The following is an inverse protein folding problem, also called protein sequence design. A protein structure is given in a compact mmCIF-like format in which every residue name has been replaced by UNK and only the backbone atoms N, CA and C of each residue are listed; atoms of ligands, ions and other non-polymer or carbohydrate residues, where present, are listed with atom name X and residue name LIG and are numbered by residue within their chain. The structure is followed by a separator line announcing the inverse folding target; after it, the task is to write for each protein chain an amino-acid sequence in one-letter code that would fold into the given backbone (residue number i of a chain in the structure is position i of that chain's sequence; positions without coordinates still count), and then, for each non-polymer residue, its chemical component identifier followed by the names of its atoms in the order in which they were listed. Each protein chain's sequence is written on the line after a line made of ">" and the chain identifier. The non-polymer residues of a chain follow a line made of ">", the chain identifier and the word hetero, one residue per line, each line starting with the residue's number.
data_IF_370290248037
#
_entry.id   IF_370290248037
#
_cell.length_a   1.000
_cell.length_b   1.000
_cell.length_c   1.000
_cell.angle_alpha   90.00
_cell.angle_beta   90.00
_cell.angle_gamma   90.00
#
_symmetry.space_group_name_H-M   'P 1'
#
loop_
_entity.id
_entity.type
_entity.pdbx_description
1 polymer ?
#
# COMPACT_ATOMS: atom_id res chain seq x y z
N UNK A 1 2.47 12.00 -21.55
CA UNK A 1 1.34 12.12 -20.20
C UNK A 1 0.19 12.14 -20.64
N UNK A 2 -0.84 10.60 -20.89
CA UNK A 2 -1.87 9.88 -21.69
C UNK A 2 -2.99 10.05 -20.24
N UNK A 3 -2.61 10.51 -19.28
CA UNK A 3 -3.24 10.63 -18.35
C UNK A 3 -4.22 11.36 -18.47
N UNK A 4 -5.59 10.93 -18.31
CA UNK A 4 -7.01 12.11 -18.28
C UNK A 4 -7.18 12.28 -17.13
N UNK A 5 -7.38 11.34 -16.05
CA UNK A 5 -8.29 11.96 -14.82
C UNK A 5 -7.68 11.36 -13.69
N UNK A 6 -7.83 11.54 -12.74
CA UNK A 6 -6.77 11.32 -11.40
C UNK A 6 -7.67 11.46 -10.23
N UNK A 7 -7.66 10.60 -9.24
CA UNK A 7 -8.60 9.94 -7.98
C UNK A 7 -7.33 9.88 -6.78
N UNK A 8 -7.83 10.22 -5.88
CA UNK A 8 -6.91 9.67 -4.85
C UNK A 8 -7.90 8.73 -4.10
N UNK A 9 -7.41 7.19 -3.66
CA UNK A 9 -7.94 6.19 -3.21
C UNK A 9 -7.82 6.21 -2.05
N UNK A 10 -6.55 6.13 -1.28
CA UNK A 10 -6.02 6.36 0.08
C UNK A 10 -5.12 7.12 0.28
N UNK A 11 -4.34 7.36 1.63
CA UNK A 11 -3.14 7.89 2.35
C UNK A 11 -3.01 7.14 3.60
N UNK A 12 -1.95 6.73 3.99
CA UNK A 12 -1.85 6.32 5.20
C UNK A 12 -0.10 6.59 4.95
N UNK A 13 0.24 6.58 6.32
CA UNK A 13 1.83 6.42 7.10
C UNK A 13 2.16 5.10 7.11
N UNK A 14 3.06 4.64 6.16
CA UNK A 14 4.18 2.92 6.72
C UNK A 14 5.17 2.82 7.89
N UNK A 15 4.17 1.98 8.81
CA UNK A 15 5.33 1.37 10.10
C UNK A 15 6.51 0.77 9.41
N UNK A 16 7.16 0.96 9.94
CA UNK A 16 8.49 1.43 11.16
C UNK A 16 8.97 2.73 10.28
N UNK A 17 8.93 2.86 9.33
CA UNK A 17 9.52 3.79 8.74
C UNK A 17 8.97 5.23 8.36
N UNK A 18 7.94 5.18 8.40
CA UNK A 18 7.02 6.54 8.52
C UNK A 18 6.87 7.21 7.15
N UNK A 19 7.07 6.19 6.02
CA UNK A 19 6.65 6.74 5.07
C UNK A 19 5.55 7.10 4.16
N UNK A 20 5.12 8.09 4.14
CA UNK A 20 4.33 8.49 3.52
C UNK A 20 3.43 8.30 2.05
N UNK A 21 2.32 6.93 2.16
CA UNK A 21 2.12 6.44 0.76
C UNK A 21 0.84 7.01 0.48
N UNK A 22 0.45 6.73 -0.77
CA UNK A 22 -0.95 7.73 -1.40
C UNK A 22 -1.16 6.70 -2.82
N UNK A 23 -2.40 6.15 -2.84
CA UNK A 23 -3.00 5.24 -3.76
C UNK A 23 -3.58 6.39 -4.44
N UNK A 24 -3.62 5.97 -5.46
CA UNK A 24 -4.30 6.78 -6.90
C UNK A 24 -4.75 5.81 -8.04
N UNK A 25 -6.23 6.31 -8.39
CA UNK A 25 -6.39 5.76 -9.89
C UNK A 25 -5.65 6.70 -11.00
N UNK A 26 -5.59 6.04 -11.87
CA UNK A 26 -5.10 6.99 -13.11
C UNK A 26 -6.10 6.59 -14.31
N UNK A 27 -7.10 7.25 -15.06
CA UNK A 27 -7.15 6.64 -16.16
C UNK A 27 -6.40 7.55 -17.28
N UNK A 28 -6.06 6.59 -18.47
CA UNK A 28 -5.34 6.74 -19.41
C UNK A 28 -6.51 6.90 -20.81
N UNK A 29 -5.92 7.48 -22.05
CA UNK A 29 -6.77 8.05 -23.20
C UNK A 29 -6.99 6.28 -24.20
N UNK A 30 -6.63 5.10 -23.86
CA UNK A 30 -6.30 4.16 -24.35
C UNK A 30 -7.85 3.65 -23.32
N UNK A 31 -8.62 4.03 -22.43
CA UNK A 31 -9.14 3.06 -21.59
C UNK A 31 -8.87 2.28 -20.92
N UNK A 32 -7.66 2.56 -20.87
CA UNK A 32 -6.93 1.82 -19.60
C UNK A 32 -6.32 2.48 -18.40
N UNK A 33 -6.62 1.42 -17.63
CA UNK A 33 -6.20 2.36 -15.91
C UNK A 33 -5.34 1.92 -15.11
N UNK A 34 -3.99 2.57 -14.47
CA UNK A 34 -3.52 2.02 -13.29
C UNK A 34 -3.61 2.80 -12.24
N UNK A 35 -3.09 1.88 -11.34
CA UNK A 35 -3.00 2.24 -9.88
C UNK A 35 -1.72 3.01 -9.64
N UNK A 36 -1.54 3.86 -9.32
CA UNK A 36 -0.11 4.87 -8.78
C UNK A 36 -0.16 4.85 -7.64
N UNK A 37 1.38 4.22 -7.41
CA UNK A 37 1.19 4.21 -5.90
C UNK A 37 2.53 5.46 -5.64
N UNK A 38 2.70 6.52 -5.04
CA UNK A 38 3.86 7.13 -4.66
C UNK A 38 4.03 6.59 -2.90
N UNK A 39 5.26 7.20 -2.90
CA UNK A 39 6.08 7.02 -1.65
C UNK A 39 6.76 8.20 -1.85
N UNK A 40 6.32 8.97 -0.50
CA UNK A 40 7.34 9.82 0.15
C UNK A 40 8.28 9.30 1.25
N UNK A 41 9.72 9.32 1.20
CA UNK A 41 10.18 9.38 2.15
C UNK A 41 11.46 10.87 2.20
N UNK A 42 11.35 11.76 3.68
CA UNK A 42 11.22 12.86 3.64
C UNK A 42 11.70 13.81 1.81
N UNK A 43 12.97 13.71 1.26
CA UNK A 43 13.74 14.26 0.56
C UNK A 43 13.16 13.26 -0.78
N UNK A 44 13.35 11.97 -0.69
CA UNK A 44 12.53 10.98 -1.32
C UNK A 44 11.42 10.89 -1.95
N UNK A 45 11.19 10.63 -3.34
CA UNK A 45 10.20 10.67 -3.80
C UNK A 45 9.85 8.92 -4.89
N UNK A 46 9.48 8.05 -4.88
CA UNK A 46 9.21 6.99 -5.63
C UNK A 46 7.94 6.88 -6.30
N UNK A 47 7.57 7.12 -7.52
CA UNK A 47 6.11 7.14 -7.94
C UNK A 47 6.36 5.93 -9.46
N UNK A 48 5.46 4.96 -9.35
CA UNK A 48 4.94 3.92 -10.30
C UNK A 48 3.98 3.64 -10.51
N UNK A 49 3.21 3.12 -11.34
CA UNK A 49 2.00 2.52 -12.17
C UNK A 49 2.05 0.89 -11.83
N UNK A 50 0.72 0.61 -11.58
CA UNK A 50 0.64 -0.77 -11.71
C UNK A 50 -0.50 -0.78 -12.36
N UNK A 51 -0.62 -2.03 -13.58
CA UNK A 51 -1.95 -2.73 -13.80
C UNK A 51 -2.79 -3.33 -13.08
N UNK A 52 -4.09 -3.73 -13.29
CA UNK A 52 -5.39 -3.75 -12.14
C UNK A 52 -4.59 -5.36 -11.72
N UNK A 53 -4.28 -6.63 -12.45
CA UNK A 53 -3.04 -7.66 -12.30
C UNK A 53 -2.50 -7.53 -11.55
N UNK A 54 -1.54 -6.96 -12.05
CA UNK A 54 -0.07 -6.90 -10.56
C UNK A 54 -0.83 -5.86 -9.63
N UNK A 55 -2.28 -5.07 -9.44
CA UNK A 55 -2.12 -4.66 -8.13
C UNK A 55 -3.54 -5.84 -7.32
N UNK A 56 -3.97 -6.39 -8.00
CA UNK A 56 -4.54 -7.62 -7.10
C UNK A 56 -3.51 -8.25 -6.56
N UNK A 57 -2.35 -8.81 -7.23
CA UNK A 57 -1.60 -9.71 -6.80
C UNK A 57 -0.63 -9.18 -5.80
N UNK A 58 -0.47 -8.13 -5.71
CA UNK A 58 -0.05 -7.18 -4.31
C UNK A 58 -0.95 -7.75 -3.47
N UNK A 59 -2.04 -6.91 -3.29
CA UNK A 59 -2.86 -6.98 -2.47
C UNK A 59 -3.20 -8.07 -1.95
N UNK A 60 -3.13 -9.71 -2.75
CA UNK A 60 -3.44 -11.08 -1.71
C UNK A 60 -2.22 -11.36 -1.46
N UNK A 61 -0.85 -11.13 -1.81
CA UNK A 61 0.80 -11.54 -1.24
C UNK A 61 0.30 -10.37 -0.01
N UNK A 62 0.03 -9.44 0.58
CA UNK A 62 0.12 -8.33 1.41
C UNK A 62 -0.79 -9.09 2.84
N UNK A 63 -1.97 -9.57 2.16
CA UNK A 63 -3.01 -9.81 3.09
C UNK A 63 -2.43 -11.41 3.83
N UNK A 64 -1.81 -12.02 2.85
CA UNK A 64 -1.75 -13.69 3.11
C UNK A 64 -0.04 -13.54 4.28
N UNK A 65 0.56 -12.59 3.87
CA UNK A 65 1.83 -12.14 5.07
C UNK A 65 1.16 -11.05 6.19
N UNK A 66 0.21 -10.55 5.86
CA UNK A 66 -0.27 -10.26 7.43
C UNK A 66 -1.47 -11.40 8.38
N UNK A 67 -1.97 -11.78 8.05
CA UNK A 67 -2.74 -13.17 8.12
C UNK A 67 -1.77 -14.02 8.85
N UNK A 68 -0.69 -14.59 8.33
CA UNK A 68 0.53 -15.33 9.29
C UNK A 68 0.78 -14.66 10.34
N UNK A 69 0.98 -13.17 10.32
CA UNK A 69 1.65 -12.46 11.52
C UNK A 69 1.47 -11.58 12.40
N UNK A 70 -0.45 -11.84 12.44
CA UNK A 70 -0.97 -10.74 13.27
C UNK A 70 -1.42 -12.33 14.37
N UNK A 71 -1.22 -13.29 14.40
CA UNK A 71 -1.58 -14.25 15.81
C UNK A 71 -0.50 -14.18 16.10
N UNK A 72 0.35 -13.63 16.69
CA UNK A 72 1.84 -13.73 17.02
C UNK A 72 1.49 -12.45 18.10
N UNK A 73 1.06 -11.60 17.97
CA UNK A 73 1.01 -10.02 18.82
C UNK A 73 -0.12 -9.94 20.38
N UNK A 74 -0.85 -11.71 20.55
CA UNK A 74 -1.78 -11.97 21.73
C UNK A 74 -0.95 -12.73 22.58
N UNK A 75 0.24 -13.58 22.51
CA UNK A 75 0.28 -14.12 23.90
C UNK A 75 1.70 -13.78 24.20
N UNK A 76 1.93 -12.82 25.30
CA UNK A 76 2.66 -12.16 25.65
C UNK A 76 2.54 -11.19 26.81
N UNK A 77 1.26 -11.15 27.80
CA UNK A 77 0.95 -10.75 28.54
C UNK A 77 -0.27 -11.65 29.39
N UNK A 78 0.43 -12.51 30.25
CA UNK A 78 -0.80 -13.40 31.25
C UNK A 78 0.10 -14.08 32.16
N UNK A 79 0.60 -13.81 33.36
CA UNK A 79 0.62 -14.64 35.00
C UNK A 79 2.21 -14.77 34.35
N UNK A 80 2.74 -14.92 35.64
CA UNK A 80 2.25 -14.23 36.85
C UNK A 80 3.37 -13.52 38.52
N UNK A 81 3.23 -12.88 38.61
CA UNK A 81 4.42 -12.00 40.29
C UNK A 81 3.90 -12.71 41.28
N UNK A 82 5.53 -13.47 41.37
CA UNK A 82 6.16 -12.93 43.41
C UNK A 82 7.06 -13.87 43.54
#
# INVERSE_FOLDING_TARGET
>A
MDETGISSLDKFTASPYRQEIELQHVEHRADYVTMRVRIRELKRFTIFDIDPITAKRWGQAMLEWASRHEAKSGAGDEGEPK
#
